data_IF_336439547725
#
_entry.id   IF_336439547725
#
_cell.length_a   1.000
_cell.length_b   1.000
_cell.length_c   1.000
_cell.angle_alpha   90.00
_cell.angle_beta   90.00
_cell.angle_gamma   90.00
#
_symmetry.space_group_name_H-M   'P 1'
#
loop_
_entity.id
_entity.type
_entity.pdbx_description
1 polymer ?
#
# COMPACT_ATOMS: atom_id res chain seq x y z
N UNK A 1 15.74 -0.07 -11.50
CA UNK A 1 15.25 0.26 -12.99
C UNK A 1 13.74 -0.17 -13.43
N UNK A 2 13.01 0.09 -13.88
CA UNK A 2 11.56 -0.39 -13.90
C UNK A 2 10.94 -0.59 -15.48
N UNK A 3 10.09 -1.59 -15.94
CA UNK A 3 10.48 -1.72 -17.25
C UNK A 3 9.77 -0.73 -18.13
N UNK A 4 10.04 -0.86 -19.08
CA UNK A 4 9.68 0.26 -20.25
C UNK A 4 8.04 -0.11 -20.78
N UNK A 5 7.91 -1.20 -20.72
CA UNK A 5 6.04 -1.45 -21.01
C UNK A 5 6.03 -2.32 -19.85
N UNK A 6 4.31 -2.64 -19.91
CA UNK A 6 3.27 -3.67 -18.98
C UNK A 6 4.52 -5.18 -19.73
N UNK A 7 4.35 -5.65 -18.86
CA UNK A 7 4.77 -7.31 -18.67
C UNK A 7 3.35 -8.26 -18.78
N UNK A 8 2.53 -8.26 -18.03
CA UNK A 8 1.35 -9.15 -18.01
C UNK A 8 0.35 -7.87 -18.21
N UNK A 9 -0.77 -8.07 -18.98
CA UNK A 9 -1.77 -7.03 -19.15
C UNK A 9 -2.87 -8.03 -18.14
N UNK A 10 -3.50 -6.76 -17.68
CA UNK A 10 -4.67 -6.99 -16.62
C UNK A 10 -6.06 -8.14 -17.68
N UNK A 11 -6.12 -8.95 -17.06
CA UNK A 11 -7.25 -9.92 -17.60
C UNK A 11 -8.48 -9.39 -17.49
N UNK A 12 -8.63 -9.45 -18.89
CA UNK A 12 -10.21 -9.21 -19.38
C UNK A 12 -11.55 -9.60 -18.37
N UNK A 13 -12.79 -9.14 -17.83
CA UNK A 13 -13.66 -9.47 -17.40
C UNK A 13 -14.27 -10.96 -17.28
N UNK A 14 -14.42 -11.28 -19.43
CA UNK A 14 -14.84 -12.32 -19.61
C UNK A 14 -13.45 -13.40 -19.63
N UNK A 15 -12.24 -13.21 -18.74
CA UNK A 15 -11.20 -14.11 -19.02
C UNK A 15 -10.92 -14.71 -17.23
N UNK A 16 -12.06 -14.07 -16.77
CA UNK A 16 -11.73 -14.53 -15.12
C UNK A 16 -12.07 -16.28 -15.21
N UNK A 17 -11.78 -17.10 -14.44
CA UNK A 17 -12.03 -17.92 -13.69
C UNK A 17 -13.29 -17.90 -13.18
N UNK A 18 -14.08 -19.31 -13.71
CA UNK A 18 -15.67 -18.79 -12.82
C UNK A 18 -15.84 -18.99 -10.93
N UNK A 19 -14.49 -19.61 -10.84
CA UNK A 19 -14.52 -19.89 -9.42
C UNK A 19 -14.34 -18.34 -8.89
N UNK A 20 -14.09 -17.26 -9.40
CA UNK A 20 -13.47 -15.99 -9.05
C UNK A 20 -14.33 -14.97 -9.26
N UNK A 21 -15.60 -15.71 -10.18
CA UNK A 21 -16.65 -14.74 -10.18
C UNK A 21 -17.33 -13.30 -9.36
N UNK A 22 -17.50 -14.56 -8.44
CA UNK A 22 -18.19 -13.62 -6.71
C UNK A 22 -16.85 -12.87 -6.55
N UNK A 23 -15.70 -12.90 -6.37
CA UNK A 23 -14.58 -12.09 -5.84
C UNK A 23 -14.72 -11.09 -6.66
N UNK A 24 -14.66 -11.40 -8.25
CA UNK A 24 -14.76 -10.13 -9.11
C UNK A 24 -15.83 -9.41 -9.19
N UNK A 25 -16.78 -9.79 -8.76
CA UNK A 25 -18.16 -8.83 -8.65
C UNK A 25 -18.01 -7.79 -7.77
N UNK A 26 -17.34 -8.44 -6.57
CA UNK A 26 -17.29 -7.93 -5.05
C UNK A 26 -16.54 -6.61 -5.45
N UNK A 27 -15.40 -6.78 -6.07
CA UNK A 27 -14.25 -6.16 -6.57
C UNK A 27 -14.52 -4.73 -7.02
N UNK A 28 -15.65 -5.23 -8.39
CA UNK A 28 -16.15 -4.20 -8.85
C UNK A 28 -17.39 -3.19 -8.12
N UNK A 29 -17.99 -3.82 -7.46
CA UNK A 29 -18.23 -2.74 -6.54
C UNK A 29 -18.16 -2.11 -5.84
N UNK A 30 -16.50 -2.35 -5.49
CA UNK A 30 -15.89 -1.54 -4.84
C UNK A 30 -15.28 -0.64 -5.69
N UNK A 31 -14.95 -1.09 -6.95
CA UNK A 31 -14.11 -0.22 -8.07
C UNK A 31 -15.17 0.66 -8.74
N UNK A 32 -16.21 0.96 -8.43
CA UNK A 32 -16.80 1.63 -9.26
C UNK A 32 -17.12 1.03 -10.14
N UNK A 33 -17.70 -0.04 -10.69
CA UNK A 33 -18.14 -0.77 -11.64
C UNK A 33 -17.04 -1.66 -12.63
N UNK A 34 -15.49 -0.90 -12.00
CA UNK A 34 -14.40 -2.00 -12.52
C UNK A 34 -13.98 -2.65 -11.77
N UNK A 35 -13.02 -3.78 -11.59
CA UNK A 35 -11.79 -4.18 -11.23
C UNK A 35 -10.43 -3.42 -11.59
N UNK A 36 -9.66 -3.41 -10.54
CA UNK A 36 -8.75 -2.59 -10.41
C UNK A 36 -7.33 -3.28 -11.28
N UNK A 37 -6.48 -2.75 -11.78
CA UNK A 37 -5.36 -3.34 -12.59
C UNK A 37 -4.85 -4.33 -11.75
N UNK A 38 -3.69 -4.38 -10.54
CA UNK A 38 -3.82 -5.21 -9.59
C UNK A 38 -4.56 -6.26 -9.66
N UNK A 39 -5.39 -6.22 -9.22
CA UNK A 39 -6.18 -7.34 -9.41
C UNK A 39 -6.88 -8.50 -10.41
N UNK A 40 -6.63 -7.92 -11.44
CA UNK A 40 -7.26 -8.25 -13.22
C UNK A 40 -5.75 -8.86 -13.39
N UNK A 41 -4.65 -8.52 -13.12
CA UNK A 41 -3.26 -8.92 -13.27
C UNK A 41 -2.85 -10.30 -12.36
N UNK A 42 -3.33 -10.19 -11.42
CA UNK A 42 -3.44 -11.03 -10.07
C UNK A 42 -4.04 -11.99 -10.97
N UNK A 43 -5.39 -11.96 -11.33
CA UNK A 43 -6.35 -12.94 -11.61
C UNK A 43 -5.72 -14.29 -12.67
N UNK A 44 -4.53 -13.87 -13.39
CA UNK A 44 -4.04 -15.12 -13.68
C UNK A 44 -3.54 -15.91 -13.23
N UNK A 45 -3.68 -15.64 -11.63
CA UNK A 45 -3.51 -17.17 -10.77
C UNK A 45 -4.39 -17.17 -9.36
N UNK A 46 -5.48 -17.90 -9.74
CA UNK A 46 -6.62 -17.71 -9.07
C UNK A 46 -6.51 -17.65 -7.37
N UNK A 47 -5.74 -19.09 -7.65
CA UNK A 47 -5.57 -19.07 -6.17
C UNK A 47 -4.73 -18.19 -4.95
N UNK A 48 -3.75 -17.73 -6.12
CA UNK A 48 -2.75 -16.90 -5.36
C UNK A 48 -3.89 -15.86 -4.65
N UNK A 49 -4.04 -15.17 -5.83
CA UNK A 49 -5.37 -14.36 -5.73
C UNK A 49 -6.05 -14.19 -4.60
N UNK A 50 -6.91 -15.51 -4.56
CA UNK A 50 -7.72 -15.99 -3.24
C UNK A 50 -7.06 -15.73 -2.11
N UNK A 51 -6.36 -16.54 -1.60
CA UNK A 51 -5.13 -16.13 -0.60
C UNK A 51 -4.66 -14.99 -0.49
N UNK A 52 -4.04 -14.42 -1.54
CA UNK A 52 -3.65 -12.62 -0.85
C UNK A 52 -4.44 -12.06 -0.55
N UNK A 53 -5.68 -11.96 -1.09
CA UNK A 53 -7.25 -11.47 -0.59
C UNK A 53 -7.28 -11.80 1.12
N UNK A 54 -7.09 -12.70 1.03
CA UNK A 54 -7.52 -13.17 2.62
C UNK A 54 -6.23 -11.95 3.49
N UNK A 55 -5.20 -12.23 3.13
CA UNK A 55 -4.30 -11.23 4.12
C UNK A 55 -4.35 -9.98 3.78
N UNK A 56 -4.92 -9.68 2.83
CA UNK A 56 -4.65 -8.10 2.08
C UNK A 56 -5.69 -7.30 3.17
N UNK A 57 -6.68 -7.99 3.20
CA UNK A 57 -8.46 -7.95 3.80
C UNK A 57 -7.77 -7.58 5.36
N UNK A 58 -6.79 -8.49 5.52
CA UNK A 58 -6.57 -8.59 7.30
C UNK A 58 -5.54 -7.40 7.47
N UNK A 59 -4.79 -6.70 6.47
CA UNK A 59 -3.96 -5.77 6.51
C UNK A 59 -4.77 -4.47 6.53
N UNK A 60 -5.73 -4.63 5.67
CA UNK A 60 -6.16 -3.10 5.25
C UNK A 60 -7.74 -3.08 5.93
N UNK A 61 -8.23 -4.10 6.33
CA UNK A 61 -9.55 -3.44 6.82
C UNK A 61 -9.94 -3.82 8.43
N UNK A 62 -8.72 -4.89 8.49
CA UNK A 62 -9.39 -5.49 10.29
C UNK A 62 -7.60 -5.34 10.92
N UNK A 63 -7.21 -4.27 10.46
CA UNK A 63 -5.99 -4.15 11.46
C UNK A 63 -6.20 -3.04 12.54
N UNK A 64 -5.46 -3.44 13.53
CA UNK A 64 -5.47 -2.39 14.61
C UNK A 64 -4.45 -0.99 14.71
N UNK A 65 -4.07 -0.83 13.99
CA UNK A 65 -3.45 0.35 13.32
C UNK A 65 -4.60 0.79 13.03
N UNK A 66 -4.67 2.23 13.48
CA UNK A 66 -6.26 3.53 13.07
C UNK A 66 -5.75 3.99 11.95
N UNK A 67 -6.84 3.72 11.27
CA UNK A 67 -6.92 3.96 9.75
C UNK A 67 -5.68 5.19 9.32
N UNK A 68 -5.59 6.45 9.83
CA UNK A 68 -5.00 7.25 9.25
C UNK A 68 -3.40 6.73 9.56
N UNK A 69 -2.78 6.22 10.47
CA UNK A 69 -1.99 5.79 10.95
C UNK A 69 -1.10 4.63 9.90
N UNK A 70 -2.00 3.95 10.02
CA UNK A 70 -2.53 2.64 8.38
C UNK A 70 -1.67 3.41 7.06
N UNK A 71 -2.37 4.30 6.25
CA UNK A 71 -2.24 4.98 5.29
C UNK A 71 -0.85 5.87 5.35
N UNK A 72 -0.73 6.43 6.14
CA UNK A 72 0.55 7.39 6.76
C UNK A 72 2.16 6.17 6.28
N UNK A 73 2.43 4.86 6.72
CA UNK A 73 3.04 4.42 6.68
C UNK A 73 2.99 3.74 5.33
N UNK A 74 1.70 2.86 4.63
CA UNK A 74 1.56 2.63 3.20
C UNK A 74 1.95 3.33 2.13
N UNK A 75 1.46 4.74 2.81
CA UNK A 75 2.33 5.65 1.27
C UNK A 75 3.37 6.58 1.56
N UNK A 76 4.07 6.05 2.44
CA UNK A 76 5.60 6.31 2.81
C UNK A 76 6.33 4.45 2.24
N UNK A 77 5.80 3.87 2.57
CA UNK A 77 6.41 2.42 1.85
C UNK A 77 6.04 2.53 0.24
N UNK A 78 5.54 3.08 -0.58
CA UNK A 78 4.87 3.28 -1.89
C UNK A 78 5.80 3.91 -2.11
N UNK A 79 6.20 5.02 -1.61
CA UNK A 79 6.92 6.15 -2.34
C UNK A 79 8.54 5.74 -2.11
N UNK A 80 9.34 5.07 -0.80
CA UNK A 80 10.41 4.07 -0.77
C UNK A 80 10.83 3.31 -1.82
N UNK A 81 9.66 2.55 -2.43
CA UNK A 81 9.73 1.48 -3.14
C UNK A 81 9.48 1.80 -4.79
N UNK A 82 9.32 3.34 -4.68
CA UNK A 82 8.91 4.07 -5.58
C UNK A 82 7.55 2.97 -6.35
N UNK A 83 6.65 3.43 -5.88
CA UNK A 83 5.63 1.76 -6.78
C UNK A 83 4.58 3.45 -6.79
N UNK A 84 4.56 3.88 -8.03
CA UNK A 84 3.94 5.06 -8.65
C UNK A 84 2.25 4.61 -8.73
N UNK A 85 1.72 3.39 -8.77
CA UNK A 85 0.42 2.61 -9.24
C UNK A 85 0.42 2.67 -6.99
N UNK A 86 0.66 1.94 -6.21
CA UNK A 86 0.43 2.29 -4.83
C UNK A 86 0.01 3.48 -4.29
N UNK A 87 1.32 4.36 -4.55
CA UNK A 87 0.74 5.76 -4.23
C UNK A 87 -0.38 6.31 -4.81
N UNK A 88 -1.16 6.13 -5.92
CA UNK A 88 -1.79 6.68 -6.58
C UNK A 88 -3.13 5.95 -6.19
N UNK A 89 -3.55 5.09 -5.83
CA UNK A 89 -4.02 4.40 -4.82
C UNK A 89 -4.60 4.56 -3.95
N UNK A 90 -3.49 4.57 -2.77
CA UNK A 90 -3.33 4.90 -1.35
C UNK A 90 -3.98 6.94 -1.43
N UNK A 91 -3.36 7.50 -2.05
CA UNK A 91 -3.82 8.33 -1.86
C UNK A 91 -4.88 9.45 -1.73
N UNK A 92 -6.09 8.36 -2.23
CA UNK A 92 -7.57 8.66 -2.22
C UNK A 92 -7.70 8.34 -0.76
N UNK A 93 -7.41 7.05 -0.34
CA UNK A 93 -8.01 6.07 0.28
C UNK A 93 -7.25 7.30 1.74
N UNK A 94 -6.12 7.25 2.09
CA UNK A 94 -5.29 8.46 3.08
C UNK A 94 -6.23 9.09 3.01
N UNK A 95 -6.64 10.50 2.25
CA UNK A 95 -7.39 11.39 2.31
C UNK A 95 -9.04 11.17 2.96
N UNK A 96 -9.50 10.12 3.12
CA UNK A 96 -10.80 9.66 3.08
C UNK A 96 -10.47 9.23 4.53
N UNK A 97 -8.94 8.76 5.14
CA UNK A 97 -8.61 8.60 6.41
C UNK A 97 -8.11 9.74 7.69
N UNK A 98 -8.05 10.44 6.87
CA UNK A 98 -7.89 12.01 7.33
C UNK A 98 -6.59 12.88 7.33
N UNK A 99 -5.88 12.14 6.49
CA UNK A 99 -4.61 12.72 5.96
C UNK A 99 -5.09 13.74 4.59
N UNK A 100 -4.35 15.05 5.27
CA UNK A 100 -4.53 16.32 4.30
C UNK A 100 -3.51 16.41 3.26
N UNK A 101 -3.62 17.26 2.10
CA UNK A 101 -2.60 17.35 1.15
C UNK A 101 -1.38 17.75 1.46
N UNK A 102 -0.80 18.47 2.15
CA UNK A 102 0.06 18.72 2.87
C UNK A 102 1.29 17.84 4.02
N UNK A 103 -0.02 16.98 3.92
CA UNK A 103 0.94 15.63 5.20
C UNK A 103 0.83 14.45 3.89
N UNK A 104 0.33 14.51 2.75
CA UNK A 104 0.85 13.58 1.75
C UNK A 104 2.01 13.83 1.40
N UNK A 105 2.25 15.29 0.87
CA UNK A 105 3.28 15.46 0.28
C UNK A 105 4.40 15.64 1.54
N UNK A 106 4.52 15.49 2.46
CA UNK A 106 5.10 15.83 3.72
C UNK A 106 5.86 14.01 3.85
N UNK A 107 4.91 13.09 3.26
CA UNK A 107 5.56 11.99 3.65
C UNK A 107 6.59 11.77 2.50
N UNK A 108 7.12 12.35 1.54
CA UNK A 108 8.14 12.06 0.39
C UNK A 108 8.87 12.68 0.98
N UNK A 109 8.73 13.21 2.02
CA UNK A 109 10.60 14.42 2.94
C UNK A 109 10.68 13.41 3.81
N UNK A 110 10.10 12.12 4.90
CA UNK A 110 10.34 11.49 5.66
C UNK A 110 10.25 12.09 6.78
N UNK A 111 10.59 11.29 7.83
CA UNK A 111 10.19 11.33 9.39
C UNK A 111 11.01 12.59 9.68
N UNK A 112 11.51 13.31 9.10
CA UNK A 112 12.55 14.75 9.94
C UNK A 112 11.63 15.80 9.65
N UNK A 113 10.88 15.77 7.93
CA UNK A 113 10.34 17.10 8.12
C UNK A 113 9.54 17.68 8.82
N UNK A 114 9.33 18.67 8.80
CA UNK A 114 8.48 19.70 10.46
C UNK A 114 6.96 19.50 10.05
N UNK A 115 6.19 19.63 11.28
CA UNK A 115 4.92 19.27 11.62
C UNK A 115 4.42 17.79 12.01
N UNK A 116 5.28 16.33 11.62
CA UNK A 116 4.91 15.78 12.51
C UNK A 116 4.87 15.35 13.50
N UNK A 117 3.53 14.87 14.35
CA UNK A 117 3.64 14.16 15.77
C UNK A 117 4.21 13.27 16.23
N UNK A 118 4.89 13.12 17.15
CA UNK A 118 5.85 12.31 17.92
C UNK A 118 5.65 10.91 17.10
N UNK A 119 4.42 10.13 17.06
CA UNK A 119 3.64 9.19 16.65
C UNK A 119 4.06 9.33 14.85
N UNK A 120 3.81 9.87 14.21
CA UNK A 120 4.02 9.96 13.34
C UNK A 120 5.56 10.10 12.52
N UNK A 121 6.40 10.88 12.98
CA UNK A 121 7.61 10.52 12.92
C UNK A 121 8.52 8.89 13.13
N UNK A 122 7.73 8.24 14.12
CA UNK A 122 8.32 7.05 14.62
C UNK A 122 6.88 5.92 13.70
N UNK A 123 6.02 5.90 13.45
CA UNK A 123 5.91 5.46 12.49
C UNK A 123 6.79 5.36 10.90
N UNK A 124 6.54 6.85 10.73
CA UNK A 124 7.67 6.79 9.22
C UNK A 124 8.70 6.33 9.38
N UNK A 125 9.83 6.24 10.57
CA UNK A 125 10.96 6.25 10.60
C UNK A 125 11.20 4.89 10.84
N UNK A 126 10.22 3.57 11.10
CA UNK A 126 9.97 2.25 10.93
C UNK A 126 9.99 2.17 9.65
N UNK A 127 9.14 2.50 9.21
CA UNK A 127 9.13 2.24 7.43
C UNK A 127 10.51 2.65 6.33
N UNK A 128 11.30 3.66 6.94
CA UNK A 128 12.52 3.71 6.33
C UNK A 128 13.27 2.89 6.74
N UNK A 129 13.28 2.26 8.25
CA UNK A 129 14.76 1.55 8.34
C UNK A 129 14.09 -0.16 7.90
N UNK A 130 12.90 -0.55 7.73
CA UNK A 130 12.54 -1.69 7.21
C UNK A 130 12.82 -1.61 5.79
N UNK A 131 12.81 -0.52 5.49
CA UNK A 131 13.33 -0.42 3.85
C UNK A 131 14.32 -0.70 3.68
N UNK A 132 15.38 -0.07 4.48
CA UNK A 132 16.63 0.56 4.45
C UNK A 132 17.64 -1.22 4.69
N UNK A 133 17.74 -1.60 6.52
CA UNK A 133 18.01 -3.02 7.15
C UNK A 133 17.25 -3.83 6.99
N UNK A 134 15.53 -3.93 6.31
CA UNK A 134 14.81 -5.25 7.01
C UNK A 134 15.03 -5.29 8.25
N UNK A 135 14.85 -4.31 9.19
CA UNK A 135 14.93 -4.47 10.66
C UNK A 135 14.68 -2.98 11.20
N UNK A 136 13.63 -2.72 12.11
CA UNK A 136 13.41 -1.99 13.39
C UNK A 136 14.43 -1.52 13.97
N UNK A 137 15.27 -0.40 14.84
CA UNK A 137 16.47 -0.27 15.31
C UNK A 137 15.64 -0.62 16.83
N UNK A 138 16.55 -1.24 17.81
CA UNK A 138 15.94 -1.07 19.59
C UNK A 138 15.22 0.49 19.50
N UNK A 139 16.08 1.44 19.23
CA UNK A 139 15.58 2.58 19.89
C UNK A 139 14.18 3.24 19.18
N UNK A 140 13.71 2.81 17.65
CA UNK A 140 12.75 3.01 17.16
C UNK A 140 11.44 1.73 18.05
N UNK A 141 12.07 1.14 18.05
CA UNK A 141 11.41 -0.43 18.63
C UNK A 141 10.56 0.15 20.08
N UNK A 142 11.62 0.92 20.67
CA UNK A 142 11.55 0.83 22.19
C UNK A 142 10.31 2.11 22.35
N UNK A 143 10.84 2.85 21.28
CA UNK A 143 9.90 4.66 21.40
C UNK A 143 8.44 3.91 20.73
N UNK A 144 8.45 3.01 20.24
CA UNK A 144 7.31 2.51 19.21
C UNK A 144 6.38 1.80 20.24
N UNK A 145 7.28 0.65 21.24
CA UNK A 145 6.23 -0.01 21.87
C UNK A 145 6.01 1.09 23.28
N UNK A 146 6.01 2.13 23.64
CA UNK A 146 5.73 3.13 24.53
C UNK A 146 4.02 3.93 24.22
N UNK A 147 3.92 3.30 22.65
CA UNK A 147 2.76 4.13 22.34
C UNK A 147 1.76 3.56 21.47
N UNK A 148 2.67 2.51 21.50
CA UNK A 148 1.43 0.77 20.69
C UNK A 148 1.64 0.08 21.32
N UNK A 149 0.28 -0.48 21.43
CA UNK A 149 0.40 -1.94 21.82
C UNK A 149 0.64 -3.37 20.63
N UNK A 150 1.24 -4.45 21.46
CA UNK A 150 1.46 -5.64 20.77
C UNK A 150 0.73 -5.97 19.11
N UNK A 151 -0.29 -5.71 19.01
CA UNK A 151 -0.81 -5.97 17.83
C UNK A 151 -0.83 -4.70 17.08
N UNK A 152 -0.64 -3.81 17.67
CA UNK A 152 -0.26 -2.31 16.41
C UNK A 152 1.26 -2.46 16.08
N UNK A 153 1.60 -3.02 16.98
CA UNK A 153 3.14 -3.24 16.69
C UNK A 153 3.43 -4.09 15.42
N UNK A 154 2.62 -5.34 15.49
CA UNK A 154 2.76 -7.10 14.45
C UNK A 154 2.02 -6.26 13.06
N UNK A 155 0.56 -5.30 13.56
CA UNK A 155 0.08 -5.03 12.39
C UNK A 155 1.10 -3.76 11.50
N UNK A 156 1.91 -3.37 12.38
CA UNK A 156 3.24 -2.03 11.60
C UNK A 156 3.67 -2.93 11.00
N UNK A 157 3.81 -3.79 11.33
CA UNK A 157 5.26 -4.60 10.91
C UNK A 157 4.65 -5.16 9.49
N UNK A 158 4.09 -5.93 9.58
CA UNK A 158 2.93 -6.85 8.41
C UNK A 158 2.60 -5.50 7.44
N UNK A 159 2.31 -4.59 7.96
CA UNK A 159 1.81 -3.67 6.82
C UNK A 159 2.22 -3.12 6.17
N UNK A 160 3.83 -2.61 6.74
CA UNK A 160 5.24 -2.31 5.27
C UNK A 160 5.54 -3.43 4.78
N UNK A 161 5.75 -4.75 5.47
CA UNK A 161 6.38 -5.55 4.73
C UNK A 161 4.91 -6.37 3.82
N UNK A 162 3.89 -6.00 3.85
CA UNK A 162 2.51 -6.19 2.86
C UNK A 162 3.14 -5.54 1.45
N UNK A 163 3.03 -3.77 1.92
CA UNK A 163 3.31 -3.36 0.73
C UNK A 163 4.51 -3.00 0.46
N UNK A 164 5.32 -3.51 0.90
CA UNK A 164 6.76 -3.77 0.09
C UNK A 164 6.87 -4.89 -0.79
N UNK A 165 6.21 -6.55 -0.37
CA UNK A 165 5.83 -7.27 -1.58
C UNK A 165 5.43 -6.38 -2.91
N UNK A 166 3.86 -5.80 -2.26
CA UNK A 166 3.32 -5.40 -3.48
C UNK A 166 3.96 -4.38 -4.53
N UNK A 167 4.53 -3.35 -3.50
CA UNK A 167 5.14 -2.55 -4.71
C UNK A 167 6.56 -3.44 -5.54
N UNK A 168 6.87 -4.33 -4.77
CA UNK A 168 7.68 -5.50 -5.83
C UNK A 168 7.04 -6.34 -7.40
N UNK A 169 5.69 -6.13 -6.78
CA UNK A 169 4.94 -6.89 -7.53
C UNK A 169 4.63 -5.60 -8.86
N UNK A 170 3.62 -4.55 -8.33
CA UNK A 170 3.59 -3.84 -9.39
C UNK A 170 4.42 -3.00 -9.72
N UNK A 171 6.13 -2.89 -9.50
CA UNK A 171 6.97 -2.41 -10.10
C UNK A 171 7.55 -3.79 -11.30
N UNK A 172 7.65 -4.59 -10.90
CA UNK A 172 8.38 -6.08 -11.80
C UNK A 172 7.09 -6.05 -13.12
N UNK A 173 5.84 -6.21 -12.82
CA UNK A 173 5.08 -6.33 -13.83
C UNK A 173 4.88 -4.89 -14.81
N UNK A 174 5.76 -3.84 -14.38
CA UNK A 174 4.91 -2.50 -14.50
C UNK A 174 3.43 -1.90 -14.51
N UNK A 175 2.80 -2.21 -13.94
CA UNK A 175 1.26 -2.20 -13.83
C UNK A 175 0.69 -0.86 -13.86
N UNK A 176 0.15 -0.06 -14.69
CA UNK A 176 -0.41 1.65 -14.89
C UNK A 176 -1.37 1.44 -14.06
N UNK A 177 -0.76 2.68 -13.89
CA UNK A 177 -2.35 3.73 -13.02
C UNK A 177 -4.09 2.99 -13.75
N UNK A 178 -4.96 3.05 -12.79
CA UNK A 178 -6.30 3.10 -13.38
C UNK A 178 -6.53 4.63 -13.40
N UNK A 179 -7.38 4.44 -14.36
CA UNK A 179 -7.82 6.20 -14.98
C UNK A 179 -8.53 6.97 -13.66
N UNK A 180 -7.97 8.16 -13.55
CA UNK A 180 -8.64 8.99 -12.89
C UNK A 180 -7.96 9.05 -11.41
N UNK A 181 -6.70 7.75 -11.69
CA UNK A 181 -5.62 8.55 -10.63
C UNK A 181 -4.02 8.82 -10.91
N UNK A 182 -3.41 9.86 -9.99
CA UNK A 182 -2.56 10.49 -9.72
C UNK A 182 -1.37 9.76 -9.60
N UNK A 183 -0.02 9.99 -10.27
CA UNK A 183 1.24 9.45 -9.20
C UNK A 183 1.66 10.36 -8.77
N UNK A 184 3.19 10.00 -8.11
CA UNK A 184 4.23 10.98 -7.27
C UNK A 184 3.69 12.70 -7.50
N UNK A 185 3.88 13.57 -6.25
CA UNK A 185 3.50 14.80 -6.56
C UNK A 185 4.98 15.54 -7.17
N UNK A 186 4.64 15.97 -8.44
CA UNK A 186 5.53 17.03 -8.94
C UNK A 186 5.49 16.22 -10.52
N UNK A 187 5.08 15.12 -10.65
CA UNK A 187 5.32 14.02 -11.70
C UNK A 187 3.88 14.18 -12.44
N UNK A 188 4.22 15.22 -13.74
CA UNK A 188 3.07 15.40 -14.74
C UNK A 188 3.12 14.70 -16.00
#
# INVERSE_FOLDING_TARGET
MRPAKLRLEPLADSAWDEELAPLRDAMKAFGGGRVFNIFSTVAHHPKLLKNWMVFGTQILNKSSLPPRERELVILRTGWLCQAVYEWGQHVAIAKQCGLSDEEIVRITKGPNAPGWSDLDKLLLQAADELNADHCVSDATWKALSAKLDTKQMLDLLFTIGQYTLVSMVLNSLGIELDPGLSGFPGER
#
